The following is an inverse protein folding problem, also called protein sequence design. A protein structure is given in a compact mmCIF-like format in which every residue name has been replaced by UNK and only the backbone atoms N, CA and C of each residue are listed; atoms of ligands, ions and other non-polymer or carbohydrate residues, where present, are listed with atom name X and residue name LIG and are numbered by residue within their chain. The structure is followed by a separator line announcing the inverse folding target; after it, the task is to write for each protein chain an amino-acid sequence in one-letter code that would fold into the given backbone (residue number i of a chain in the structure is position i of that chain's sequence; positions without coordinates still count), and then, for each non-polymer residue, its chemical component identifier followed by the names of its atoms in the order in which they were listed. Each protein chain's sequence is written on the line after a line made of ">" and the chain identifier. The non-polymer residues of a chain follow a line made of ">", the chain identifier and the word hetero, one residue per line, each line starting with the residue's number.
data_IF_345897698892
#
_entry.id   IF_345897698892
#
_cell.length_a   1.000
_cell.length_b   1.000
_cell.length_c   1.000
_cell.angle_alpha   90.00
_cell.angle_beta   90.00
_cell.angle_gamma   90.00
#
_symmetry.space_group_name_H-M   'P 1'
#
loop_
_entity.id
_entity.type
_entity.pdbx_description
1 polymer ?
#
# COMPACT_ATOMS: atom_id res chain seq x y z
N UNK A 1 33.94 32.63 19.15
CA UNK A 1 33.62 31.09 18.94
C UNK A 1 32.12 30.72 18.98
N UNK A 2 31.78 30.92 20.47
CA UNK A 2 30.00 30.71 20.59
C UNK A 2 29.12 31.37 19.78
N UNK A 3 29.50 32.59 19.10
CA UNK A 3 28.80 33.22 18.64
C UNK A 3 29.00 32.78 16.53
N UNK A 4 29.55 31.87 16.62
CA UNK A 4 30.57 31.59 15.31
C UNK A 4 29.60 29.99 15.19
N UNK A 5 29.03 29.66 16.17
CA UNK A 5 28.50 27.79 16.22
C UNK A 5 26.96 28.31 16.12
N UNK A 6 26.72 28.91 17.00
CA UNK A 6 25.01 29.79 17.09
C UNK A 6 24.60 30.25 16.15
N UNK A 7 25.24 30.76 14.78
CA UNK A 7 24.95 31.11 13.28
C UNK A 7 24.57 29.75 12.63
N UNK A 8 26.00 28.77 12.95
CA UNK A 8 26.25 27.72 11.89
C UNK A 8 24.41 26.66 12.41
N UNK A 9 24.62 26.77 13.80
CA UNK A 9 22.83 25.27 14.47
C UNK A 9 21.85 26.40 13.82
N UNK A 10 21.72 27.71 13.57
CA UNK A 10 20.40 28.34 13.44
C UNK A 10 20.42 28.28 11.80
N UNK A 11 21.23 28.21 10.97
CA UNK A 11 21.39 27.82 9.14
C UNK A 11 21.05 26.72 9.20
N UNK A 12 21.71 25.19 9.84
CA UNK A 12 21.58 24.13 9.54
C UNK A 12 20.01 23.63 9.80
N UNK A 13 19.42 24.58 11.33
CA UNK A 13 17.72 24.03 11.27
C UNK A 13 16.83 25.00 10.31
N UNK A 14 17.47 25.63 9.64
CA UNK A 14 16.72 26.64 8.42
C UNK A 14 16.52 26.09 7.21
N UNK A 15 17.75 25.06 6.68
CA UNK A 15 18.08 24.26 5.69
C UNK A 15 17.40 22.82 6.01
N UNK A 16 17.41 22.26 7.29
CA UNK A 16 16.39 21.15 7.74
C UNK A 16 14.86 21.47 7.66
N UNK A 17 14.43 22.14 7.92
CA UNK A 17 12.86 22.79 7.88
C UNK A 17 12.56 23.35 6.51
N UNK A 18 13.54 23.84 5.45
CA UNK A 18 13.30 24.24 3.70
C UNK A 18 13.47 22.88 3.41
N UNK A 19 14.04 21.63 3.49
CA UNK A 19 14.39 20.46 3.23
C UNK A 19 13.23 19.23 3.48
N UNK A 20 12.29 19.57 5.18
CA UNK A 20 11.31 18.82 5.11
C UNK A 20 10.03 19.43 4.28
N UNK A 21 9.78 20.78 4.16
CA UNK A 21 8.53 21.28 3.61
C UNK A 21 9.05 21.19 2.10
N UNK A 22 9.98 21.08 1.12
CA UNK A 22 10.37 20.52 0.07
C UNK A 22 9.58 18.95 0.14
N UNK A 23 10.01 18.49 0.90
CA UNK A 23 9.85 16.96 0.99
C UNK A 23 8.49 16.73 1.18
N UNK A 24 7.70 17.26 1.95
CA UNK A 24 5.90 17.37 2.26
C UNK A 24 5.34 17.97 0.51
N UNK A 25 5.77 18.88 0.09
CA UNK A 25 5.34 19.65 -1.48
C UNK A 25 5.84 18.60 -2.16
N UNK A 26 6.81 17.25 -2.50
CA UNK A 26 6.85 16.50 -3.41
C UNK A 26 5.80 15.17 -2.93
N UNK A 27 5.69 14.48 -1.81
CA UNK A 27 4.93 13.95 -1.30
C UNK A 27 3.49 14.15 -2.01
N UNK A 28 3.07 15.57 -1.56
CA UNK A 28 1.47 15.92 -1.83
C UNK A 28 1.52 15.49 -3.52
N UNK A 29 2.21 16.24 -4.26
CA UNK A 29 2.52 16.27 -5.80
C UNK A 29 2.79 14.86 -6.44
N UNK A 30 3.28 13.51 -5.36
CA UNK A 30 3.41 12.28 -5.91
C UNK A 30 2.00 11.84 -5.83
N UNK A 31 1.43 11.68 -4.50
CA UNK A 31 0.16 11.06 -4.28
C UNK A 31 -1.44 11.89 -5.02
N UNK A 32 -0.87 12.83 -5.57
CA UNK A 32 -1.77 13.71 -6.94
C UNK A 32 -1.28 12.59 -8.30
N UNK A 33 -0.32 12.53 -8.62
CA UNK A 33 -0.06 11.62 -9.77
C UNK A 33 0.04 9.82 -9.41
N UNK A 34 0.57 9.84 -8.27
CA UNK A 34 0.74 7.85 -8.22
C UNK A 34 -0.88 7.19 -8.14
N UNK A 35 -1.89 8.31 -7.00
CA UNK A 35 -2.98 7.86 -7.02
C UNK A 35 -4.14 7.66 -8.05
N UNK A 36 -3.77 8.44 -9.63
CA UNK A 36 -4.11 8.19 -10.83
C UNK A 36 -3.87 6.67 -11.08
N UNK A 37 -2.39 6.52 -11.59
CA UNK A 37 -2.03 5.71 -11.87
C UNK A 37 -2.21 4.07 -10.76
N UNK A 38 -2.07 4.01 -9.76
CA UNK A 38 -2.37 3.33 -8.99
C UNK A 38 -3.56 3.22 -8.91
N UNK A 39 -4.53 3.82 -8.86
CA UNK A 39 -6.20 2.97 -9.06
C UNK A 39 -6.32 2.86 -10.65
N UNK A 40 -5.89 2.87 -11.38
CA UNK A 40 -6.02 2.67 -12.99
C UNK A 40 -5.61 1.20 -13.05
N UNK A 41 -4.13 0.85 -12.19
CA UNK A 41 -4.08 -0.23 -11.70
C UNK A 41 -4.44 -1.16 -11.49
N UNK A 42 -5.35 -0.81 -10.11
CA UNK A 42 -5.88 -1.53 -9.57
C UNK A 42 -7.55 -1.75 -10.04
N UNK A 43 -7.85 -1.17 -10.46
CA UNK A 43 -9.10 -1.01 -11.37
C UNK A 43 -8.89 -2.00 -12.44
N UNK A 44 -8.22 -2.49 -13.28
CA UNK A 44 -7.67 -3.39 -14.49
C UNK A 44 -7.16 -4.83 -14.04
N UNK A 45 -6.58 -4.44 -12.74
CA UNK A 45 -5.69 -5.75 -11.96
C UNK A 45 -6.40 -6.66 -11.28
N UNK A 46 -7.85 -5.63 -10.40
CA UNK A 46 -8.44 -6.42 -9.23
C UNK A 46 -10.00 -6.82 -9.71
N UNK A 47 -10.14 -6.58 -10.76
CA UNK A 47 -11.72 -6.36 -11.04
C UNK A 47 -13.06 -6.84 -10.70
N UNK A 48 -13.30 -8.61 -9.99
CA UNK A 48 -13.75 -8.60 -9.33
C UNK A 48 -13.57 -8.76 -7.58
N UNK A 49 -14.70 -8.61 -7.18
CA UNK A 49 -14.93 -8.13 -5.91
C UNK A 49 -14.41 -8.85 -4.67
N UNK A 50 -13.96 -9.94 -5.42
CA UNK A 50 -13.16 -11.08 -4.41
C UNK A 50 -11.32 -10.80 -4.11
N UNK A 51 -11.16 -10.09 -5.80
CA UNK A 51 -9.77 -10.33 -5.94
C UNK A 51 -9.36 -8.81 -5.11
N UNK A 52 -10.46 -7.78 -4.65
CA UNK A 52 -10.22 -6.63 -4.31
C UNK A 52 -10.74 -6.83 -2.54
N UNK A 53 -11.30 -7.83 -1.96
CA UNK A 53 -10.98 -8.51 -0.64
C UNK A 53 -10.02 -9.27 -0.49
N UNK A 54 -9.50 -9.58 -1.18
CA UNK A 54 -8.29 -10.62 -1.08
C UNK A 54 -6.73 -9.53 -0.75
N UNK A 55 -7.09 -8.43 -1.83
CA UNK A 55 -5.75 -7.60 -1.61
C UNK A 55 -5.90 -6.50 -0.66
N UNK A 56 -7.30 -6.41 0.29
CA UNK A 56 -7.29 -5.33 1.17
C UNK A 56 -6.95 -6.56 2.66
N UNK A 57 -7.13 -7.65 2.55
CA UNK A 57 -6.99 -8.95 3.41
C UNK A 57 -5.10 -8.94 3.72
N UNK A 58 -4.38 -8.41 2.62
CA UNK A 58 -3.04 -8.75 2.31
C UNK A 58 -1.88 -7.62 3.27
N UNK A 59 -2.50 -7.76 4.52
CA UNK A 59 -1.95 -6.60 5.85
C UNK A 59 -0.53 -7.15 6.28
N UNK A 60 0.32 -8.19 5.62
CA UNK A 60 1.54 -8.59 6.21
C UNK A 60 1.52 -9.58 7.17
N UNK A 61 -0.04 -9.41 7.87
CA UNK A 61 0.42 -10.05 8.86
C UNK A 61 -0.62 -11.82 8.77
N UNK A 62 -1.36 -11.35 8.08
CA UNK A 62 -2.53 -12.57 7.31
C UNK A 62 -1.84 -13.53 6.46
N UNK A 63 -1.77 -15.25 6.40
CA UNK A 63 -1.60 -16.08 5.79
C UNK A 63 -2.59 -16.04 4.78
N UNK A 64 -1.92 -16.78 3.57
CA UNK A 64 -2.99 -17.12 2.83
C UNK A 64 -3.95 -18.25 3.35
N UNK A 65 -3.56 -19.04 4.40
CA UNK A 65 -4.82 -20.01 4.71
C UNK A 65 -5.75 -19.35 5.59
N UNK A 66 -5.22 -18.15 6.40
CA UNK A 66 -5.96 -17.25 6.90
C UNK A 66 -7.03 -16.08 6.08
N UNK A 67 -6.74 -15.83 4.85
CA UNK A 67 -7.43 -15.48 3.89
C UNK A 67 -8.29 -16.15 3.71
N UNK A 68 -7.83 -17.54 2.88
CA UNK A 68 -8.77 -18.12 2.13
C UNK A 68 -10.22 -18.49 3.11
N UNK A 69 -10.16 -18.39 4.28
CA UNK A 69 -11.36 -18.59 5.70
C UNK A 69 -11.92 -17.70 5.53
N UNK A 70 -10.89 -15.99 5.63
CA UNK A 70 -11.94 -14.96 5.50
C UNK A 70 -12.55 -14.47 4.99
N UNK A 71 -12.52 -15.06 3.35
CA UNK A 71 -13.50 -15.10 2.08
C UNK A 71 -14.06 -16.22 2.51
N UNK A 72 -14.57 -16.66 2.92
CA UNK A 72 -15.54 -18.18 3.44
C UNK A 72 -15.45 -19.33 2.33
N UNK A 73 -13.57 -19.06 2.23
CA UNK A 73 -13.39 -20.80 1.10
C UNK A 73 -13.97 -20.17 -0.58
N UNK A 74 -14.19 -18.92 -0.59
CA UNK A 74 -14.68 -18.39 -2.39
C UNK A 74 -13.36 -18.81 -3.27
N UNK A 75 -12.32 -18.71 -2.72
CA UNK A 75 -11.08 -18.44 -3.28
C UNK A 75 -9.94 -19.68 -2.24
N UNK A 76 -8.64 -20.52 -3.06
CA UNK A 76 -8.03 -21.06 -2.12
C UNK A 76 -6.87 -20.68 -1.46
N UNK A 77 -6.13 -20.89 -0.75
CA UNK A 77 -4.97 -20.42 -0.50
C UNK A 77 -4.11 -20.71 -1.80
N UNK A 78 -4.11 -21.27 -2.51
CA UNK A 78 -2.89 -21.47 -4.04
C UNK A 78 -3.57 -20.09 -4.71
N UNK A 79 -4.61 -19.77 -4.55
CA UNK A 79 -5.16 -18.65 -5.30
C UNK A 79 -4.59 -17.95 -4.69
N UNK A 80 -4.52 -17.34 -3.50
CA UNK A 80 -4.70 -16.11 -3.44
C UNK A 80 -2.72 -16.07 -3.36
N UNK A 81 -1.66 -16.57 -3.50
CA UNK A 81 -0.07 -16.91 -3.38
C UNK A 81 -0.22 -17.02 -5.09
N UNK A 82 -0.95 -17.12 -5.56
CA UNK A 82 -1.08 -16.84 -7.45
C UNK A 82 -0.98 -15.60 -7.02
N UNK A 83 -2.23 -15.01 -6.72
CA UNK A 83 -2.04 -13.47 -6.80
C UNK A 83 -1.30 -12.41 -6.14
N UNK A 84 -0.83 -12.85 -4.79
CA UNK A 84 0.26 -11.96 -4.41
C UNK A 84 1.19 -12.19 -5.28
N UNK A 85 1.76 -13.46 -5.75
CA UNK A 85 3.26 -13.10 -7.22
C UNK A 85 2.46 -12.33 -8.31
N UNK A 86 2.03 -12.62 -8.80
CA UNK A 86 1.36 -11.50 -10.18
C UNK A 86 1.35 -10.17 -9.43
N UNK A 87 0.53 -9.33 -8.34
CA UNK A 87 0.61 -8.51 -7.58
C UNK A 87 1.82 -7.62 -7.41
N UNK A 88 3.28 -8.60 -6.70
CA UNK A 88 4.38 -7.95 -6.09
C UNK A 88 4.72 -7.80 -7.67
N UNK A 89 4.72 -8.58 -8.42
CA UNK A 89 5.66 -7.75 -10.02
C UNK A 89 5.10 -6.94 -10.75
N UNK A 90 4.06 -6.10 -10.29
CA UNK A 90 3.32 -5.06 -10.75
C UNK A 90 3.39 -4.02 -9.29
N UNK A 91 3.93 -4.21 -8.23
CA UNK A 91 4.47 -3.52 -7.51
C UNK A 91 3.21 -2.72 -6.62
N UNK A 92 1.85 -4.24 -6.73
CA UNK A 92 0.32 -3.65 -5.72
C UNK A 92 0.58 -4.21 -4.17
N UNK A 93 1.28 -5.08 -4.05
CA UNK A 93 1.81 -5.76 -2.73
C UNK A 93 3.67 -5.83 -2.51
N UNK A 94 3.75 -6.05 -1.58
CA UNK A 94 5.37 -6.10 -1.40
C UNK A 94 5.35 -7.09 0.09
N UNK A 95 6.77 -7.81 0.43
CA UNK A 95 6.95 -8.43 1.48
C UNK A 95 6.86 -7.87 2.38
N UNK A 96 5.84 -9.22 3.29
CA UNK A 96 5.81 -8.32 5.09
C UNK A 96 7.13 -8.63 5.42
N UNK A 97 7.59 -7.31 6.28
CA UNK A 97 8.85 -7.25 6.92
C UNK A 97 8.82 -8.09 8.24
N UNK A 98 7.87 -8.37 8.43
CA UNK A 98 7.69 -9.32 9.80
C UNK A 98 7.49 -10.81 9.51
N UNK A 99 7.10 -11.29 8.10
CA UNK A 99 6.73 -12.56 8.28
C UNK A 99 7.07 -12.93 6.55
N UNK A 100 8.40 -14.18 6.63
CA UNK A 100 8.70 -14.30 5.10
C UNK A 100 7.30 -15.25 4.39
N UNK A 101 7.43 -14.63 3.16
CA UNK A 101 6.56 -15.39 2.54
C UNK A 101 4.57 -14.55 2.26
N UNK A 102 4.49 -13.43 3.17
CA UNK A 102 3.29 -13.21 3.24
C UNK A 102 3.42 -11.81 2.75
N UNK A 103 2.53 -11.02 1.85
CA UNK A 103 2.50 -10.11 1.24
C UNK A 103 1.55 -8.96 2.16
N UNK A 104 2.09 -7.55 1.65
CA UNK A 104 1.10 -6.64 2.52
C UNK A 104 0.87 -5.37 1.09
N UNK A 105 0.13 -4.72 1.19
CA UNK A 105 -0.79 -4.37 0.33
C UNK A 105 0.25 -2.75 0.42
N UNK A 106 0.83 -2.50 -0.86
CA UNK A 106 1.33 -0.84 -0.76
C UNK A 106 0.88 -0.04 -0.11
N UNK A 107 -1.05 0.15 -0.67
CA UNK A 107 -1.91 1.32 -0.48
C UNK A 107 -2.88 0.53 -0.06
N UNK A 108 -3.83 1.15 0.70
CA UNK A 108 -5.26 0.81 1.04
C UNK A 108 -6.35 1.14 0.13
N UNK A 109 -6.95 0.12 -0.51
CA UNK A 109 -8.24 0.73 -1.52
C UNK A 109 -8.68 2.17 -1.09
N UNK A 110 -9.61 2.10 0.15
CA UNK A 110 -10.06 3.57 0.23
C UNK A 110 -8.88 4.71 -0.26
N UNK A 111 -7.82 4.86 0.22
CA UNK A 111 -6.59 5.85 -0.19
C UNK A 111 -7.18 6.50 -1.59
N UNK A 112 -7.22 5.08 -2.06
CA UNK A 112 -8.13 5.69 -3.58
C UNK A 112 -9.54 5.99 -3.95
N UNK A 113 -10.11 6.25 -3.11
CA UNK A 113 -11.92 6.33 -2.96
C UNK A 113 -12.50 5.11 -3.93
N UNK A 114 -11.59 3.63 -3.79
CA UNK A 114 -11.84 3.06 -4.00
C UNK A 114 -12.73 1.74 -2.95
N UNK A 115 -13.54 1.51 -2.98
CA UNK A 115 -14.34 0.50 -2.01
C UNK A 115 -14.16 -1.09 -2.75
N UNK A 116 -13.91 -2.02 -1.44
CA UNK A 116 -14.68 -3.47 -1.13
C UNK A 116 -15.83 -3.55 -1.37
N UNK A 117 -16.69 -3.62 -2.60
CA UNK A 117 -17.66 -4.04 -2.41
C UNK A 117 -18.38 -5.12 -1.94
N UNK A 118 -18.97 -4.85 -0.96
CA UNK A 118 -19.54 -6.65 -1.06
C UNK A 118 -20.80 -6.89 -1.97
N UNK A 119 -20.02 -7.86 -2.65
CA UNK A 119 -21.12 -8.05 -3.70
C UNK A 119 -21.84 -9.46 -2.64
N UNK A 120 -22.28 -9.04 -2.05
CA UNK A 120 -23.84 -9.73 -0.69
C UNK A 120 -24.62 -11.10 -1.74
N UNK A 121 -24.53 -10.65 -2.72
CA UNK A 121 -25.20 -11.86 -3.97
C UNK A 121 -24.47 -13.03 -4.55
N UNK A 122 -23.12 -13.25 -3.77
CA UNK A 122 -22.57 -15.14 -4.15
C UNK A 122 -22.70 -15.67 -3.00
N UNK A 123 -23.75 -15.51 -2.06
CA UNK A 123 -23.35 -16.79 -0.73
C UNK A 123 -25.00 -16.66 -1.10
#
# INVERSE_FOLDING_TARGET
>A
MAVSMERLLEQILREQREMLDEQKRINRQLRFVAHRQARDLIESELEKSIERRVYELSDGIRSSREIEKLVNKVVTQRTVVTWWQKWRKLGLVEQSTTYSGRMQKVMPLEELGLSVSDDSHLI
#
